data_IF_739040906872
#
_entry.id   IF_739040906872
#
_cell.length_a   1.000
_cell.length_b   1.000
_cell.length_c   1.000
_cell.angle_alpha   90.00
_cell.angle_beta   90.00
_cell.angle_gamma   90.00
#
_symmetry.space_group_name_H-M   'P 1'
#
loop_
_entity.id
_entity.type
_entity.pdbx_description
1 polymer ?
#
# COMPACT_ATOMS: atom_id res chain seq x y z
N UNK A 1 10.80 -0.22 5.34
CA UNK A 1 11.54 -0.64 4.10
C UNK A 1 10.79 -1.48 3.69
N UNK A 2 11.08 -1.72 2.54
CA UNK A 2 10.46 -2.49 1.66
C UNK A 2 11.58 -3.52 0.94
N UNK A 3 11.70 -4.63 0.86
CA UNK A 3 13.10 -5.22 0.81
C UNK A 3 12.74 -6.16 -0.53
N UNK A 4 11.65 -6.49 -0.71
CA UNK A 4 11.49 -7.70 -1.94
C UNK A 4 10.86 -6.71 -3.23
N UNK A 5 12.17 -6.56 -4.13
CA UNK A 5 11.44 -6.03 -4.99
C UNK A 5 11.85 -6.47 -6.53
N UNK A 6 10.66 -7.01 -6.95
CA UNK A 6 11.04 -7.17 -8.25
C UNK A 6 10.94 -7.47 -9.37
N UNK A 7 10.85 -5.74 -9.25
CA UNK A 7 10.87 -4.96 -11.40
C UNK A 7 11.42 -3.88 -10.44
N UNK A 8 12.12 -2.90 -11.00
CA UNK A 8 12.44 -1.48 -11.70
C UNK A 8 12.47 -0.88 -12.83
N UNK A 9 11.73 -0.09 -12.69
CA UNK A 9 11.03 0.91 -14.37
C UNK A 9 12.22 2.40 -13.85
N UNK A 10 13.08 2.56 -14.76
CA UNK A 10 13.50 4.16 -14.67
C UNK A 10 13.65 4.90 -16.28
N UNK A 11 12.86 5.57 -16.49
CA UNK A 11 13.47 6.37 -17.53
C UNK A 11 13.87 5.43 -19.08
N UNK A 12 13.27 4.36 -19.18
CA UNK A 12 13.36 3.41 -20.40
C UNK A 12 14.41 2.23 -19.91
N UNK A 13 15.02 1.93 -18.69
CA UNK A 13 16.01 1.41 -17.96
C UNK A 13 15.20 0.47 -17.25
N UNK A 14 14.85 -1.12 -17.56
CA UNK A 14 14.04 -2.08 -17.15
C UNK A 14 15.30 -2.92 -16.41
N UNK A 15 14.97 -3.19 -14.91
CA UNK A 15 15.87 -4.08 -14.50
C UNK A 15 14.39 -4.76 -13.63
N UNK A 16 14.87 -5.96 -14.03
CA UNK A 16 14.37 -7.49 -13.98
C UNK A 16 14.29 -8.35 -13.10
N UNK A 17 13.98 -8.53 -11.72
CA UNK A 17 14.79 -9.87 -11.05
C UNK A 17 14.90 -11.15 -11.16
N UNK A 18 15.75 -11.71 -10.77
CA UNK A 18 15.30 -13.22 -10.86
C UNK A 18 15.85 -13.85 -9.46
N UNK A 19 15.58 -13.90 -8.61
CA UNK A 19 14.02 -13.54 -8.54
C UNK A 19 13.78 -12.10 -7.78
N UNK A 20 15.05 -11.75 -7.37
CA UNK A 20 14.37 -10.39 -6.97
C UNK A 20 15.57 -9.45 -7.50
N UNK A 21 15.51 -7.78 -7.71
CA UNK A 21 16.43 -7.08 -8.02
C UNK A 21 17.38 -6.91 -6.79
N UNK A 22 18.49 -7.02 -6.76
CA UNK A 22 19.56 -6.84 -6.03
C UNK A 22 19.58 -5.70 -5.88
N UNK A 23 19.64 -5.27 -4.15
CA UNK A 23 20.23 -3.91 -3.82
C UNK A 23 18.91 -2.41 -4.06
N UNK A 24 17.70 -2.83 -4.50
CA UNK A 24 16.50 -1.85 -4.52
C UNK A 24 15.85 -2.26 -3.30
N UNK A 25 15.66 -0.72 -3.19
CA UNK A 25 14.80 -0.48 -1.43
C UNK A 25 13.60 0.69 -1.93
N UNK A 26 12.24 0.14 -1.52
CA UNK A 26 11.16 1.23 -0.96
C UNK A 26 10.92 1.62 0.13
N UNK A 27 11.31 2.62 0.61
CA UNK A 27 11.15 3.92 1.88
C UNK A 27 9.57 4.28 1.95
N UNK A 28 9.17 3.94 2.66
CA UNK A 28 7.58 4.51 2.97
C UNK A 28 7.08 4.83 4.58
N UNK A 29 6.51 5.66 4.87
CA UNK A 29 5.77 5.34 6.53
C UNK A 29 4.23 5.20 6.36
N UNK A 30 3.90 4.44 7.50
CA UNK A 30 2.86 3.95 7.76
C UNK A 30 1.98 5.41 8.47
N UNK A 31 0.57 5.40 7.37
CA UNK A 31 0.30 6.77 7.42
C UNK A 31 -0.75 6.12 8.58
N UNK A 32 -1.79 5.14 9.02
CA UNK A 32 -2.44 4.68 9.66
C UNK A 32 -2.98 3.36 9.22
N UNK A 33 -3.44 2.75 10.39
CA UNK A 33 -3.95 1.13 10.09
C UNK A 33 -5.55 1.55 10.17
N UNK A 34 -6.33 0.76 9.13
CA UNK A 34 -7.62 0.97 8.92
C UNK A 34 -8.41 -0.51 8.93
N UNK A 35 -9.99 -0.69 9.07
CA UNK A 35 -10.65 -1.35 8.73
C UNK A 35 -11.07 -1.65 7.31
N UNK A 36 -11.22 -2.57 6.23
CA UNK A 36 -11.18 -2.39 5.07
C UNK A 36 -13.17 -2.44 5.28
N UNK A 37 -14.00 -2.56 4.14
CA UNK A 37 -15.35 -2.96 3.92
C UNK A 37 -15.92 -3.98 4.38
N UNK A 38 -16.86 -3.85 5.04
CA UNK A 38 -17.64 -5.37 5.41
C UNK A 38 -17.82 -6.16 4.40
N UNK A 39 -17.19 -7.42 4.78
CA UNK A 39 -17.80 -8.67 3.62
C UNK A 39 -18.76 -9.56 4.35
N UNK A 40 -19.66 -9.55 3.33
CA UNK A 40 -20.86 -10.61 3.68
C UNK A 40 -20.71 -11.68 3.39
N UNK A 41 -20.26 -12.89 4.07
CA UNK A 41 -20.53 -14.19 3.61
C UNK A 41 -21.57 -14.64 4.03
N UNK A 42 -22.33 -15.33 3.02
CA UNK A 42 -23.50 -15.93 3.65
C UNK A 42 -23.95 -17.16 3.17
N UNK A 43 -23.97 -17.95 3.95
CA UNK A 43 -24.11 -19.80 3.66
C UNK A 43 -25.39 -20.11 3.73
N UNK A 44 -26.25 -20.64 2.70
CA UNK A 44 -27.19 -21.46 2.98
C UNK A 44 -27.12 -22.90 2.17
N UNK A 45 -27.79 -23.68 3.29
CA UNK A 45 -27.81 -25.01 2.46
C UNK A 45 -29.35 -25.41 2.35
N UNK A 46 -29.79 -25.93 0.88
CA UNK A 46 -31.20 -25.91 0.38
C UNK A 46 -31.68 -27.21 1.20
N UNK A 47 -32.59 -27.02 1.63
CA UNK A 47 -34.11 -27.96 2.29
C UNK A 47 -33.39 -28.30 3.77
N UNK A 48 -32.57 -27.76 4.32
CA UNK A 48 -31.96 -27.83 5.49
C UNK A 48 -32.18 -26.86 6.61
N UNK A 49 -32.94 -26.15 5.92
CA UNK A 49 -33.50 -24.53 7.04
C UNK A 49 -32.02 -23.95 7.75
N UNK A 50 -31.14 -24.45 7.15
CA UNK A 50 -29.63 -24.01 7.52
C UNK A 50 -29.13 -22.55 7.04
N UNK A 51 -29.27 -21.22 7.23
CA UNK A 51 -28.64 -19.99 7.04
C UNK A 51 -27.74 -19.43 7.96
N UNK A 52 -26.75 -19.04 7.78
CA UNK A 52 -25.86 -18.30 8.70
C UNK A 52 -24.75 -17.34 7.73
N UNK A 53 -25.28 -15.96 8.58
CA UNK A 53 -24.92 -14.48 8.05
C UNK A 53 -23.72 -14.21 8.87
N UNK A 54 -22.45 -14.04 8.20
CA UNK A 54 -21.30 -13.42 8.99
C UNK A 54 -20.75 -12.42 7.97
N UNK A 55 -20.26 -11.73 9.02
CA UNK A 55 -18.94 -10.33 8.44
C UNK A 55 -18.41 -10.59 8.92
N UNK A 56 -16.97 -10.65 7.69
CA UNK A 56 -15.29 -10.20 8.06
C UNK A 56 -15.32 -8.71 7.30
N UNK A 57 -14.42 -8.24 8.18
CA UNK A 57 -13.60 -6.92 7.81
C UNK A 57 -11.88 -7.08 8.11
N UNK A 58 -11.10 -7.28 6.70
CA UNK A 58 -9.81 -7.41 6.73
C UNK A 58 -9.61 -5.67 7.50
N UNK A 59 -8.53 -6.33 8.27
CA UNK A 59 -7.60 -5.10 9.01
C UNK A 59 -6.36 -4.72 7.84
N UNK A 60 -6.19 -3.49 7.29
CA UNK A 60 -5.36 -3.16 6.22
C UNK A 60 -4.53 -2.10 6.96
N UNK A 61 -3.48 -1.77 5.98
CA UNK A 61 -2.52 -0.43 6.38
C UNK A 61 -2.03 0.11 4.86
N UNK A 62 -1.84 1.71 5.60
CA UNK A 62 -2.30 2.68 3.98
C UNK A 62 -0.77 3.19 4.82
N UNK A 63 0.28 2.43 3.70
CA UNK A 63 1.44 2.95 3.33
C UNK A 63 1.16 4.12 2.67
N UNK A 64 2.11 5.12 2.96
CA UNK A 64 2.70 6.30 1.68
C UNK A 64 4.49 6.22 1.35
N UNK A 65 4.50 5.49 -0.14
CA UNK A 65 5.73 5.58 -0.42
C UNK A 65 6.50 7.26 -0.25
N UNK A 66 7.85 7.18 -0.06
CA UNK A 66 8.57 8.11 -0.19
C UNK A 66 9.74 8.45 -0.93
N UNK A 67 10.51 6.76 -0.99
CA UNK A 67 11.57 7.46 -2.11
C UNK A 67 11.82 5.67 -2.58
N UNK A 68 12.29 5.70 -3.85
CA UNK A 68 12.79 4.18 -4.33
C UNK A 68 14.16 4.26 -4.67
N UNK A 69 15.25 3.31 -4.14
CA UNK A 69 16.36 3.53 -4.15
C UNK A 69 16.77 2.26 -4.99
N UNK A 70 18.03 2.26 -5.60
CA UNK A 70 18.51 1.32 -6.30
C UNK A 70 20.12 1.31 -6.48
N UNK A 71 20.73 0.48 -5.32
CA UNK A 71 21.97 0.49 -5.04
C UNK A 71 22.82 1.82 -4.80
N UNK A 72 21.77 2.11 -4.21
CA UNK A 72 22.16 4.35 -3.73
C UNK A 72 21.94 5.01 -4.46
N UNK A 73 21.28 4.94 -5.67
CA UNK A 73 21.26 5.65 -6.58
C UNK A 73 19.76 6.06 -6.17
N UNK A 74 19.11 6.99 -6.17
CA UNK A 74 17.88 7.38 -5.79
C UNK A 74 16.64 7.80 -7.27
N UNK A 75 15.90 6.69 -7.48
CA UNK A 75 15.32 6.42 -8.90
C UNK A 75 13.82 7.64 -8.71
N UNK A 76 13.54 7.43 -7.73
CA UNK A 76 12.49 8.32 -7.17
C UNK A 76 12.36 9.03 -5.99
N UNK A 77 12.13 9.92 -5.63
CA UNK A 77 11.92 10.62 -4.55
C UNK A 77 10.54 11.93 -4.74
N UNK A 78 10.24 11.57 -3.52
CA UNK A 78 8.47 12.77 -3.27
C UNK A 78 9.58 13.91 -2.88
N UNK A 79 9.51 15.02 -3.90
CA UNK A 79 9.44 16.18 -3.58
C UNK A 79 8.50 17.28 -2.63
N UNK A 80 8.94 17.25 -0.91
CA UNK A 80 8.06 17.98 -0.29
C UNK A 80 7.56 19.42 -0.87
N UNK A 81 6.09 19.05 -1.10
CA UNK A 81 5.95 20.79 -1.15
C UNK A 81 5.60 21.16 -0.08
N UNK A 82 6.52 22.20 0.43
CA UNK A 82 6.28 22.61 1.63
C UNK A 82 4.73 23.13 1.92
N UNK A 83 4.39 23.45 3.18
CA UNK A 83 3.26 23.12 3.75
C UNK A 83 2.05 24.50 4.04
N UNK A 84 1.61 25.07 2.63
CA UNK A 84 1.30 26.45 2.72
C UNK A 84 -0.34 26.22 2.92
N UNK A 85 -0.50 27.15 3.94
CA UNK A 85 -2.12 27.67 4.33
C UNK A 85 -2.33 26.87 5.44
N UNK A 86 -2.21 26.63 6.76
CA UNK A 86 -3.37 26.48 7.66
C UNK A 86 -4.03 28.70 7.28
N UNK A 87 -4.89 28.57 7.29
CA UNK A 87 -5.32 30.27 7.25
C UNK A 87 -7.19 29.57 7.98
N UNK A 88 -6.80 30.07 9.50
CA UNK A 88 -7.79 30.35 9.84
C UNK A 88 -9.54 31.35 9.32
N UNK A 89 -10.66 30.83 9.10
CA UNK A 89 -11.70 31.45 9.28
C UNK A 89 -12.85 31.32 10.02
N UNK A 90 -12.95 31.93 11.58
CA UNK A 90 -14.11 31.93 11.91
C UNK A 90 -15.35 31.91 11.38
N UNK A 91 -16.35 31.12 11.36
CA UNK A 91 -17.77 31.40 12.03
C UNK A 91 -18.68 30.20 11.93
#
# INVERSE_FOLDING_TARGET
MIDKVLLVNHDGEVQIGQPLVNGATVEGTVLRHLRGRKIIVYKMRPKKKTRKKQGHRQEITRLMIESITLNGSVVAKREEKPAEAATTTEE
#
